data_IF_624828084972
#
_entry.id   IF_624828084972
#
_cell.length_a   1.000
_cell.length_b   1.000
_cell.length_c   1.000
_cell.angle_alpha   90.00
_cell.angle_beta   90.00
_cell.angle_gamma   90.00
#
_symmetry.space_group_name_H-M   'P 1'
#
loop_
_entity.id
_entity.type
_entity.pdbx_description
1 polymer ?
#
# COMPACT_ATOMS: atom_id res chain seq x y z
N UNK A 1 -8.25 -52.87 51.11
CA UNK A 1 -7.63 -52.57 49.86
C UNK A 1 -8.32 -52.80 48.70
N UNK A 2 -7.74 -51.60 47.77
CA UNK A 2 -7.75 -51.46 46.35
C UNK A 2 -7.38 -50.47 45.89
N UNK A 3 -5.90 -50.47 45.19
CA UNK A 3 -5.38 -49.86 44.28
C UNK A 3 -6.25 -49.48 43.13
N UNK A 4 -5.97 -48.36 42.62
CA UNK A 4 -5.80 -48.12 41.03
C UNK A 4 -4.99 -46.91 40.81
N UNK A 5 -3.91 -47.26 40.03
CA UNK A 5 -3.08 -46.29 39.71
C UNK A 5 -3.85 -46.16 38.20
N UNK A 6 -3.39 -44.36 38.22
CA UNK A 6 -3.95 -43.59 36.99
C UNK A 6 -2.41 -43.37 36.48
N UNK A 7 -2.15 -44.37 35.59
CA UNK A 7 -1.21 -43.96 34.10
C UNK A 7 -1.72 -42.70 33.40
N UNK A 8 -0.72 -41.80 33.52
CA UNK A 8 -0.96 -40.78 32.46
C UNK A 8 0.31 -40.12 32.24
N UNK A 9 0.78 -41.16 30.85
CA UNK A 9 1.44 -40.69 29.92
C UNK A 9 2.00 -39.45 29.58
N UNK A 10 3.38 -39.87 29.13
CA UNK A 10 4.29 -38.36 28.69
C UNK A 10 3.64 -38.26 27.66
N UNK A 11 4.25 -36.44 27.38
CA UNK A 11 3.75 -35.96 26.16
C UNK A 11 5.21 -35.55 25.81
N UNK A 12 5.56 -36.31 24.87
CA UNK A 12 7.07 -35.69 24.15
C UNK A 12 6.92 -34.53 23.47
N UNK A 13 7.66 -33.63 23.75
CA UNK A 13 7.54 -32.60 22.84
C UNK A 13 9.36 -32.68 22.37
N UNK A 14 8.30 -32.49 20.84
CA UNK A 14 9.11 -32.85 19.73
C UNK A 14 9.77 -31.67 19.49
N UNK A 15 10.90 -31.48 19.17
CA UNK A 15 11.50 -29.68 18.52
C UNK A 15 11.34 -29.68 17.31
N UNK A 16 10.73 -28.47 16.83
CA UNK A 16 10.90 -27.91 15.84
C UNK A 16 11.67 -26.93 15.50
N UNK A 17 12.94 -26.82 15.32
CA UNK A 17 14.06 -25.60 15.34
C UNK A 17 13.33 -24.38 14.66
N UNK A 18 13.59 -23.21 15.38
CA UNK A 18 13.47 -21.74 14.90
C UNK A 18 15.13 -21.46 14.34
N UNK A 19 15.16 -20.30 13.72
CA UNK A 19 16.51 -20.06 13.38
C UNK A 19 17.15 -19.97 11.43
N UNK A 20 16.82 -19.52 10.80
CA UNK A 20 17.10 -17.72 10.51
C UNK A 20 16.72 -17.41 9.05
N UNK A 21 15.96 -16.37 9.06
CA UNK A 21 15.93 -14.83 8.36
C UNK A 21 14.62 -14.16 8.94
N UNK A 22 15.47 -13.17 8.67
CA UNK A 22 14.45 -12.20 9.63
C UNK A 22 13.39 -11.44 8.13
N UNK A 23 12.06 -12.24 7.51
CA UNK A 23 11.25 -11.31 6.03
C UNK A 23 10.73 -10.44 7.28
N UNK A 24 11.38 -9.12 7.09
CA UNK A 24 10.96 -8.01 7.79
C UNK A 24 9.93 -7.57 6.99
N UNK A 25 8.45 -8.13 7.25
CA UNK A 25 6.97 -7.60 6.36
C UNK A 25 7.18 -6.02 6.77
N UNK A 26 7.37 -5.49 5.68
CA UNK A 26 7.13 -3.96 5.83
C UNK A 26 6.32 -3.02 5.93
N UNK A 27 5.22 -3.92 6.20
CA UNK A 27 3.59 -3.55 6.30
C UNK A 27 3.27 -2.76 7.38
N UNK A 28 4.08 -2.11 8.30
CA UNK A 28 3.57 -1.14 9.15
C UNK A 28 4.24 0.32 8.75
N UNK A 29 4.42 0.73 7.99
CA UNK A 29 5.04 2.12 7.49
C UNK A 29 4.02 2.66 7.06
N UNK A 30 2.80 2.34 5.76
CA UNK A 30 1.50 2.96 5.31
C UNK A 30 0.44 3.43 6.22
N UNK A 31 0.10 2.07 6.78
CA UNK A 31 -0.83 2.05 7.80
C UNK A 31 -0.42 3.52 9.24
N UNK A 32 0.94 3.39 9.91
CA UNK A 32 0.91 4.50 10.52
C UNK A 32 1.11 5.64 9.89
N UNK A 33 1.41 6.26 8.52
CA UNK A 33 1.39 7.56 8.08
C UNK A 33 0.56 8.34 7.73
N UNK A 34 -0.14 6.90 7.08
CA UNK A 34 -2.19 7.59 6.86
C UNK A 34 -3.03 8.18 8.32
N UNK A 35 -2.30 7.06 9.43
CA UNK A 35 -3.01 7.32 10.91
C UNK A 35 -2.51 8.70 11.26
N UNK A 36 -0.90 8.84 11.17
CA UNK A 36 -0.62 10.44 11.13
C UNK A 36 -1.07 11.48 10.60
N UNK A 37 -1.47 11.66 9.63
CA UNK A 37 -2.27 12.10 8.87
C UNK A 37 -3.79 12.86 9.09
N UNK A 38 -4.34 11.20 9.28
CA UNK A 38 -5.55 11.06 10.10
C UNK A 38 -5.51 12.46 10.99
N UNK A 39 -4.30 12.08 12.16
CA UNK A 39 -3.85 12.74 13.93
C UNK A 39 -3.56 14.40 12.74
N UNK A 40 -2.86 14.43 12.15
CA UNK A 40 -2.89 15.95 11.34
C UNK A 40 -4.42 16.71 11.15
N UNK A 41 -4.89 16.07 10.43
CA UNK A 41 -6.18 16.52 10.19
C UNK A 41 -7.31 16.71 11.52
N UNK A 42 -6.92 16.08 12.68
CA UNK A 42 -7.97 16.37 13.63
C UNK A 42 -7.79 17.48 14.56
N UNK A 43 -6.12 17.96 14.83
CA UNK A 43 -5.23 18.77 15.35
C UNK A 43 -5.17 19.86 14.51
N UNK A 44 -5.74 19.73 13.32
CA UNK A 44 -5.98 20.79 12.38
C UNK A 44 -3.92 21.68 12.18
N UNK A 45 -3.04 20.28 12.01
CA UNK A 45 -1.57 20.82 11.87
C UNK A 45 -1.22 20.49 10.40
N UNK A 46 -1.39 21.58 9.68
CA UNK A 46 -1.54 21.77 8.19
C UNK A 46 0.30 21.08 8.00
N UNK A 47 0.92 21.63 8.53
CA UNK A 47 2.57 21.66 8.05
C UNK A 47 2.82 20.17 8.32
N UNK A 48 2.32 19.89 9.78
CA UNK A 48 2.45 18.53 9.80
C UNK A 48 1.89 17.66 9.47
N UNK A 49 0.79 17.78 8.39
CA UNK A 49 0.15 16.96 7.62
C UNK A 49 0.70 17.27 6.17
N UNK A 50 1.67 18.04 5.67
CA UNK A 50 2.13 18.03 4.59
C UNK A 50 3.68 17.47 4.86
N UNK A 51 4.11 17.56 5.89
CA UNK A 51 5.84 16.73 6.30
C UNK A 51 5.05 15.43 5.87
N UNK A 52 4.45 14.75 6.32
CA UNK A 52 3.50 13.55 6.50
C UNK A 52 3.40 12.82 5.22
N UNK A 53 2.51 13.84 4.14
CA UNK A 53 2.16 13.22 3.29
C UNK A 53 3.88 13.42 2.29
N UNK A 54 4.96 14.36 2.33
CA UNK A 54 6.03 14.42 1.53
C UNK A 54 6.74 13.16 2.18
N UNK A 55 6.81 12.52 3.28
CA UNK A 55 7.02 11.37 3.57
C UNK A 55 6.26 10.01 2.78
N UNK A 56 5.36 10.11 2.81
CA UNK A 56 4.41 9.17 1.96
C UNK A 56 4.48 9.13 0.34
N UNK A 57 4.82 10.16 0.06
CA UNK A 57 5.04 10.04 -1.64
C UNK A 57 6.61 9.55 -1.76
N UNK A 58 7.71 9.84 -0.78
CA UNK A 58 8.90 9.78 -0.58
C UNK A 58 8.79 7.86 -0.50
N UNK A 59 7.90 7.46 -0.13
CA UNK A 59 7.67 5.95 0.23
C UNK A 59 7.35 5.51 -0.88
N UNK A 60 6.15 5.60 -1.23
CA UNK A 60 5.34 5.62 -3.15
C UNK A 60 6.38 5.66 -3.82
N UNK A 61 7.50 6.34 -4.27
CA UNK A 61 8.53 6.59 -5.12
C UNK A 61 9.60 5.75 -5.25
N UNK A 62 9.34 4.86 -3.99
CA UNK A 62 10.84 3.58 -3.99
C UNK A 62 10.47 2.64 -4.26
N UNK A 63 11.55 2.60 -5.63
CA UNK A 63 10.94 1.03 -6.07
C UNK A 63 12.28 0.50 -5.49
N UNK A 64 11.40 -1.06 -4.90
CA UNK A 64 12.65 -1.77 -3.92
C UNK A 64 13.10 -2.90 -4.89
N UNK A 65 14.19 -3.06 -5.61
CA UNK A 65 14.93 -4.19 -6.01
C UNK A 65 14.63 -4.23 -7.81
N UNK A 66 14.76 -5.34 -8.08
CA UNK A 66 15.74 -5.47 -10.04
C UNK A 66 13.73 -6.25 -10.52
N UNK A 67 13.22 -6.54 -9.47
CA UNK A 67 11.55 -7.02 -9.69
C UNK A 67 10.60 -5.73 -9.15
N UNK A 68 9.95 -5.33 -10.19
CA UNK A 68 9.18 -4.13 -10.11
C UNK A 68 8.06 -3.94 -9.24
N UNK A 69 8.18 -4.69 -8.43
CA UNK A 69 7.28 -5.01 -7.14
C UNK A 69 7.29 -4.00 -6.33
N UNK A 70 6.67 -2.25 -7.07
CA UNK A 70 6.65 -1.28 -6.05
C UNK A 70 5.43 -1.71 -4.71
N UNK A 71 5.93 -1.38 -4.09
CA UNK A 71 5.13 -1.52 -2.74
C UNK A 71 3.77 -1.06 -2.90
N UNK A 72 2.49 -1.01 -2.53
CA UNK A 72 1.46 -0.26 -3.12
C UNK A 72 0.93 -0.37 -1.18
N UNK A 73 0.10 0.52 -1.32
CA UNK A 73 -0.92 0.57 0.64
C UNK A 73 -1.79 0.11 0.59
N UNK A 74 -1.69 -1.62 1.38
CA UNK A 74 -2.21 -2.39 1.85
C UNK A 74 -4.33 -1.94 1.76
N UNK A 75 -5.14 -2.42 1.60
CA UNK A 75 -6.32 -2.25 1.76
C UNK A 75 -6.60 -1.88 3.06
N UNK A 76 -6.33 -2.28 4.32
CA UNK A 76 -6.72 -1.70 5.56
C UNK A 76 -6.31 -0.14 5.55
N UNK A 77 -5.12 -0.23 5.46
CA UNK A 77 -4.18 1.42 5.04
C UNK A 77 -5.10 2.41 4.34
N UNK A 78 -6.02 1.95 2.96
CA UNK A 78 -7.08 2.49 1.91
C UNK A 78 -7.94 2.89 3.13
N UNK A 79 -8.30 1.73 3.73
CA UNK A 79 -10.22 1.48 4.71
C UNK A 79 -9.72 3.19 5.64
N UNK A 80 -8.34 2.80 6.42
CA UNK A 80 -7.80 4.20 7.13
C UNK A 80 -8.23 5.14 7.26
N UNK A 81 -7.68 5.05 5.92
CA UNK A 81 -7.71 6.75 4.70
C UNK A 81 -9.26 7.59 4.66
N UNK A 82 -9.37 6.12 3.93
CA UNK A 82 -11.41 6.95 3.96
C UNK A 82 -12.38 6.58 4.88
N UNK A 83 -11.96 5.99 6.25
CA UNK A 83 -13.15 6.38 7.37
C UNK A 83 -12.56 7.72 8.11
N UNK A 84 -10.87 8.64 8.08
CA UNK A 84 -10.44 9.10 8.55
C UNK A 84 -10.23 10.97 8.02
N UNK A 85 -10.86 10.78 6.79
CA UNK A 85 -11.00 11.98 6.01
C UNK A 85 -11.46 12.26 5.20
N UNK A 86 -11.99 13.46 5.18
CA UNK A 86 -13.20 14.54 4.47
C UNK A 86 -13.05 13.99 2.89
N UNK A 87 -13.94 13.63 2.00
CA UNK A 87 -14.06 13.11 0.38
C UNK A 87 -13.12 13.87 -0.46
N UNK A 88 -12.78 15.00 0.17
CA UNK A 88 -12.09 16.00 -0.34
C UNK A 88 -10.50 16.27 -0.29
N UNK A 89 -10.54 15.60 0.64
CA UNK A 89 -8.84 15.23 1.06
C UNK A 89 -7.75 14.60 0.21
N UNK A 90 -6.82 15.03 0.59
CA UNK A 90 -5.77 15.11 -0.69
C UNK A 90 -4.98 14.29 -0.97
N UNK A 91 -4.71 13.01 0.54
CA UNK A 91 -4.92 11.88 0.85
C UNK A 91 -5.21 10.90 0.09
N UNK A 92 -6.65 10.88 0.28
CA UNK A 92 -7.57 10.32 -1.09
C UNK A 92 -7.07 10.37 -2.30
N UNK A 93 -6.72 11.28 -2.61
CA UNK A 93 -6.62 11.99 -4.14
C UNK A 93 -5.14 11.54 -4.67
N UNK A 94 -4.36 11.59 -3.77
CA UNK A 94 -3.02 10.74 -4.12
C UNK A 94 -2.93 9.57 -4.09
N UNK A 95 -3.91 8.75 -3.19
CA UNK A 95 -4.25 7.19 -3.10
C UNK A 95 -4.78 6.79 -4.37
N UNK A 96 -5.63 7.44 -4.99
CA UNK A 96 -6.77 7.39 -6.36
C UNK A 96 -5.58 7.20 -7.50
N UNK A 97 -5.00 8.40 -7.26
CA UNK A 97 -3.63 8.54 -8.69
C UNK A 97 -2.72 7.61 -8.59
N UNK A 98 -2.24 7.50 -7.29
CA UNK A 98 -1.15 6.29 -7.17
C UNK A 98 -1.80 5.03 -7.71
N UNK A 99 -2.26 4.50 -6.57
CA UNK A 99 -3.22 3.24 -7.60
C UNK A 99 -3.62 3.42 -8.63
N UNK A 100 -4.15 4.28 -9.34
CA UNK A 100 -4.60 4.18 -11.39
C UNK A 100 -3.68 4.23 -11.76
N UNK A 101 -2.10 5.30 -11.71
CA UNK A 101 -1.42 4.84 -12.16
C UNK A 101 -0.33 3.27 -12.69
N UNK A 102 -0.02 2.71 -11.37
CA UNK A 102 0.12 1.33 -11.53
C UNK A 102 -0.49 0.42 -12.13
N UNK A 103 -1.73 0.37 -12.86
CA UNK A 103 -2.63 -0.43 -13.22
C UNK A 103 -2.17 -1.50 -13.31
N UNK A 104 -2.74 -2.67 -12.35
CA UNK A 104 -3.04 -4.35 -12.46
C UNK A 104 -4.04 -4.72 -12.46
N UNK A 105 -4.60 -5.52 -13.76
CA UNK A 105 -5.71 -6.07 -14.18
C UNK A 105 -6.32 -6.67 -12.76
N UNK A 106 -5.64 -7.34 -11.76
CA UNK A 106 -6.18 -8.10 -10.78
C UNK A 106 -6.88 -7.28 -9.34
N UNK A 107 -6.34 -5.86 -9.38
CA UNK A 107 -6.48 -5.25 -8.20
C UNK A 107 -7.82 -5.07 -7.42
N UNK A 108 -8.92 -5.84 -8.39
CA UNK A 108 -9.93 -5.75 -8.19
C UNK A 108 -10.67 -7.06 -8.28
N UNK A 109 -9.99 -8.02 -7.97
CA UNK A 109 -10.44 -9.17 -8.02
C UNK A 109 -11.47 -9.36 -6.67
N UNK A 110 -11.65 -10.88 -6.51
CA UNK A 110 -12.74 -10.95 -5.30
C UNK A 110 -12.79 -10.62 -4.46
N UNK A 111 -11.70 -9.25 -3.45
CA UNK A 111 -11.60 -9.10 -2.33
C UNK A 111 -12.70 -7.98 -2.44
N UNK A 112 -13.98 -7.84 -1.48
CA UNK A 112 -14.45 -7.23 -0.98
C UNK A 112 -14.47 -6.21 0.13
N UNK A 113 -12.90 -5.97 -0.12
CA UNK A 113 -12.28 -5.27 1.35
C UNK A 113 -12.26 -3.87 0.92
N UNK A 114 -12.40 -3.03 -0.35
CA UNK A 114 -11.87 -1.97 -0.86
C UNK A 114 -12.81 -1.05 -0.20
N UNK A 115 -13.16 0.02 -0.20
CA UNK A 115 -14.14 0.78 0.53
C UNK A 115 -14.74 1.23 -0.89
N UNK A 116 -16.23 1.16 -1.33
CA UNK A 116 -16.89 1.32 -2.72
C UNK A 116 -16.37 3.17 -3.19
N UNK A 117 -16.45 3.20 -2.64
CA UNK A 117 -16.08 5.05 -3.15
C UNK A 117 -14.47 4.92 -3.81
N UNK A 118 -13.66 4.35 -2.97
CA UNK A 118 -12.29 4.25 -3.85
C UNK A 118 -12.24 3.53 -5.06
N UNK A 119 -12.74 2.31 -5.24
CA UNK A 119 -12.90 1.67 -6.37
C UNK A 119 -13.37 2.58 -7.61
N UNK A 120 -14.39 3.38 -7.39
CA UNK A 120 -15.28 3.93 -7.98
C UNK A 120 -14.03 5.23 -8.33
N UNK A 121 -13.44 5.98 -7.39
CA UNK A 121 -12.74 6.62 -7.76
C UNK A 121 -11.70 6.08 -7.99
N UNK A 122 -10.44 5.26 -8.41
CA UNK A 122 -9.84 4.47 -9.36
C UNK A 122 -10.54 4.58 -10.35
N UNK A 123 -12.01 4.28 -11.13
CA UNK A 123 -12.02 3.97 -12.03
C UNK A 123 -12.21 5.73 -13.09
N UNK A 124 -13.02 6.04 -12.31
CA UNK A 124 -13.34 7.63 -12.51
C UNK A 124 -11.77 8.07 -13.15
N UNK A 125 -10.75 8.55 -12.57
CA UNK A 125 -9.47 8.59 -12.59
C UNK A 125 -8.57 7.88 -13.87
N UNK A 126 -8.45 7.06 -14.76
CA UNK A 126 -8.47 5.78 -15.25
C UNK A 126 -9.39 6.64 -16.51
N UNK A 127 -10.73 6.78 -16.33
CA UNK A 127 -11.67 6.71 -17.91
C UNK A 127 -11.54 8.71 -17.83
N UNK A 128 -10.57 9.43 -16.92
CA UNK A 128 -10.74 10.64 -16.82
C UNK A 128 -10.01 10.77 -18.05
N UNK A 129 -10.27 11.89 -19.45
CA UNK A 129 -9.44 12.67 -20.09
C UNK A 129 -8.31 13.23 -19.95
N UNK A 130 -7.99 13.72 -18.68
CA UNK A 130 -7.02 13.95 -17.90
C UNK A 130 -5.79 13.27 -18.20
N UNK A 131 -6.11 11.63 -17.97
CA UNK A 131 -4.89 10.75 -17.96
C UNK A 131 -4.30 10.49 -18.25
N UNK A 132 -4.20 11.06 -19.78
CA UNK A 132 -3.63 10.66 -21.42
C UNK A 132 -2.60 11.95 -21.57
N UNK A 133 -2.01 12.43 -20.88
CA UNK A 133 -1.20 13.53 -21.37
C UNK A 133 0.47 13.52 -21.35
N UNK A 134 0.66 12.29 -20.55
CA UNK A 134 1.77 12.12 -20.46
C UNK A 134 3.18 10.95 -20.44
N UNK A 135 2.62 10.61 -21.58
CA UNK A 135 3.56 9.49 -22.74
C UNK A 135 3.54 9.98 -24.24
N UNK A 136 4.04 11.36 -24.41
CA UNK A 136 4.68 11.58 -25.83
C UNK A 136 5.65 12.40 -25.71
N UNK A 137 6.81 12.36 -25.77
CA UNK A 137 8.28 12.92 -26.16
C UNK A 137 9.35 12.29 -25.80
N UNK A 138 10.41 11.65 -26.25
CA UNK A 138 11.19 11.33 -27.07
C UNK A 138 11.28 9.77 -27.68
N UNK A 139 11.09 9.49 -29.06
CA UNK A 139 12.44 9.01 -29.47
C UNK A 139 12.63 9.61 -31.02
N UNK A 140 13.59 10.63 -30.48
CA UNK A 140 14.43 11.25 -31.71
C UNK A 140 15.11 10.35 -32.05
N UNK A 141 15.32 9.93 -33.14
CA UNK A 141 16.03 9.03 -33.99
C UNK A 141 17.38 9.78 -33.91
N UNK A 142 18.92 9.73 -33.64
CA UNK A 142 19.55 10.67 -34.11
C UNK A 142 20.44 9.79 -35.39
N UNK A 143 20.05 9.76 -36.46
CA UNK A 143 20.45 9.50 -37.80
C UNK A 143 21.01 10.38 -38.36
N UNK A 144 22.31 10.68 -38.32
CA UNK A 144 22.77 12.10 -38.81
C UNK A 144 23.92 11.45 -39.86
N UNK A 145 22.88 11.51 -41.08
CA UNK A 145 24.04 10.94 -42.50
C UNK A 145 25.23 12.06 -42.35
N UNK A 146 26.20 11.71 -43.36
CA UNK A 146 27.39 11.95 -43.91
C UNK A 146 27.30 13.00 -44.77
N UNK A 147 27.91 13.63 -45.00
CA UNK A 147 28.84 13.79 -46.66
C UNK A 147 30.03 12.89 -46.43
#
# INVERSE_FOLDING_TARGET
>A
MSSQSTSTGCIAVSSTKQSTAPEEKLEPHYSLLIGLYVFAQKIQDDEFADCVMDVLLGQLDQTWGEEECSYSPAESSIRLAYAGTPEDSPLRSLLVATWAERGECDWFGPHEGFPPEFVVNVARYKTSPQSLKLTDTNTDTNTLITP
#
